data_IF_931792968083
#
_entry.id   IF_931792968083
#
_cell.length_a   1.000
_cell.length_b   1.000
_cell.length_c   1.000
_cell.angle_alpha   90.00
_cell.angle_beta   90.00
_cell.angle_gamma   90.00
#
_symmetry.space_group_name_H-M   'P 1'
#
loop_
_entity.id
_entity.type
_entity.pdbx_description
1 polymer ?
#
# COMPACT_ATOMS: atom_id res chain seq x y z
N UNK A 1 20.39 37.62 85.47
CA UNK A 1 20.82 36.52 84.98
C UNK A 1 19.63 35.45 84.20
N UNK A 2 19.46 36.21 82.87
CA UNK A 2 19.13 34.78 82.31
C UNK A 2 18.69 35.19 80.75
N UNK A 3 19.57 35.49 80.10
CA UNK A 3 19.05 35.69 78.43
C UNK A 3 18.40 34.49 77.89
N UNK A 4 17.25 34.63 77.32
CA UNK A 4 16.48 34.13 76.49
C UNK A 4 16.55 34.28 74.71
N UNK A 5 17.90 34.52 74.52
CA UNK A 5 17.44 35.22 72.89
C UNK A 5 16.22 34.21 72.16
N UNK A 6 15.84 35.01 71.52
CA UNK A 6 14.85 34.59 70.65
C UNK A 6 15.70 34.78 69.32
N UNK A 7 16.03 33.42 68.78
CA UNK A 7 16.49 33.04 67.97
C UNK A 7 15.67 33.65 66.69
N UNK A 8 15.96 34.37 66.14
CA UNK A 8 14.52 34.85 65.01
C UNK A 8 14.64 33.42 63.98
N UNK A 9 14.01 32.59 63.81
CA UNK A 9 13.62 32.17 62.71
C UNK A 9 13.32 32.70 61.32
N UNK A 10 14.37 33.28 60.92
CA UNK A 10 13.90 34.09 60.00
C UNK A 10 15.55 33.64 58.88
N UNK A 11 15.89 32.79 59.00
CA UNK A 11 17.55 32.43 57.80
C UNK A 11 17.66 31.48 57.29
N UNK A 12 16.62 30.11 57.16
CA UNK A 12 16.33 29.32 56.60
C UNK A 12 15.71 28.68 55.14
N UNK A 13 15.30 30.23 54.85
CA UNK A 13 14.58 30.15 53.72
C UNK A 13 14.92 31.10 52.99
N UNK A 14 16.03 31.55 52.51
CA UNK A 14 17.32 32.23 51.70
C UNK A 14 17.86 32.03 50.76
N UNK A 15 16.82 31.87 49.48
CA UNK A 15 17.16 31.83 48.10
C UNK A 15 17.69 33.18 48.05
N UNK A 16 19.31 33.16 47.43
CA UNK A 16 20.20 33.94 47.53
C UNK A 16 19.26 35.71 47.20
N UNK A 17 19.25 36.25 47.96
CA UNK A 17 18.57 37.14 48.24
C UNK A 17 19.57 38.61 47.31
N UNK A 18 20.11 38.73 46.07
CA UNK A 18 20.68 39.15 45.41
C UNK A 18 19.84 40.92 45.45
N UNK A 19 20.21 41.96 46.07
CA UNK A 19 19.37 42.78 46.50
C UNK A 19 19.19 43.63 44.76
N UNK A 20 19.66 43.26 43.97
CA UNK A 20 19.54 43.76 42.34
C UNK A 20 18.41 42.61 41.54
N UNK A 21 17.70 41.91 42.20
CA UNK A 21 16.90 40.86 41.68
C UNK A 21 15.51 41.17 42.38
N UNK A 22 14.71 42.13 41.91
CA UNK A 22 13.01 42.78 42.36
C UNK A 22 12.59 41.69 42.21
N UNK A 23 11.10 41.37 42.78
CA UNK A 23 10.27 40.43 42.72
C UNK A 23 9.62 40.37 40.69
N UNK A 24 9.88 41.90 40.10
CA UNK A 24 9.60 42.16 38.56
C UNK A 24 10.53 41.09 37.96
N UNK A 25 11.69 41.05 38.32
CA UNK A 25 13.13 40.48 37.14
C UNK A 25 12.43 39.08 37.13
N UNK A 26 12.48 38.32 38.35
CA UNK A 26 11.83 36.73 38.92
C UNK A 26 10.68 36.81 38.00
N UNK A 27 9.32 37.90 37.82
CA UNK A 27 8.02 37.38 37.44
C UNK A 27 8.13 37.34 35.68
N UNK A 28 9.46 38.57 35.22
CA UNK A 28 10.08 38.66 33.64
C UNK A 28 10.31 37.30 33.52
N UNK A 29 11.38 36.63 34.06
CA UNK A 29 12.57 35.37 33.35
C UNK A 29 10.96 34.31 33.40
N UNK A 30 9.92 33.88 34.86
CA UNK A 30 9.19 32.91 34.85
C UNK A 30 8.10 33.37 33.60
N UNK A 31 7.75 34.63 33.15
CA UNK A 31 6.71 34.53 31.96
C UNK A 31 7.60 34.46 30.84
N UNK A 32 8.92 34.73 30.63
CA UNK A 32 9.25 33.87 29.51
C UNK A 32 9.82 32.80 29.38
N UNK A 33 9.91 31.92 30.53
CA UNK A 33 9.76 30.76 30.60
C UNK A 33 8.84 29.89 30.09
N UNK A 34 7.42 30.50 30.67
CA UNK A 34 5.93 30.30 30.32
C UNK A 34 5.86 30.49 28.80
N UNK A 35 6.31 31.56 28.19
CA UNK A 35 5.96 31.35 26.87
C UNK A 35 7.22 30.48 25.94
N UNK A 36 8.05 29.76 26.59
CA UNK A 36 8.88 29.33 25.50
C UNK A 36 8.25 28.20 25.76
N UNK A 37 7.50 27.67 27.12
CA UNK A 37 6.69 25.70 27.04
C UNK A 37 5.04 26.19 27.20
N UNK A 38 4.78 26.99 26.08
CA UNK A 38 3.48 27.51 26.44
C UNK A 38 2.41 26.53 26.00
N UNK A 39 1.78 26.06 27.10
CA UNK A 39 0.75 25.19 26.77
C UNK A 39 1.64 23.33 26.81
N UNK A 40 2.57 23.10 27.28
CA UNK A 40 3.54 22.45 27.26
C UNK A 40 4.07 22.22 25.45
N UNK A 41 4.15 23.61 24.99
CA UNK A 41 4.77 23.07 23.32
C UNK A 41 3.83 23.33 22.50
N UNK A 42 2.32 22.84 22.93
CA UNK A 42 1.06 22.71 22.18
C UNK A 42 0.66 23.96 21.24
N UNK A 43 0.76 25.21 22.01
CA UNK A 43 0.53 26.42 21.46
C UNK A 43 1.72 27.50 21.25
N UNK A 44 1.20 28.32 20.35
CA UNK A 44 2.56 29.46 20.23
C UNK A 44 1.61 30.47 20.19
N UNK A 45 2.05 32.15 20.12
CA UNK A 45 1.81 33.67 19.96
C UNK A 45 1.51 33.31 18.18
N UNK A 46 0.33 33.95 18.34
CA UNK A 46 -0.65 34.68 16.92
C UNK A 46 0.29 35.92 16.62
N UNK A 47 -0.11 36.42 15.63
CA UNK A 47 0.98 37.99 15.34
C UNK A 47 -0.60 38.73 14.64
N UNK A 48 -1.96 38.07 14.84
CA UNK A 48 -3.34 39.18 14.58
C UNK A 48 -2.96 40.58 14.95
N UNK A 49 -3.49 41.36 14.57
CA UNK A 49 -3.88 42.74 15.23
C UNK A 49 -4.83 42.64 16.84
N UNK A 50 -5.54 41.43 16.58
CA UNK A 50 -5.79 41.53 18.12
C UNK A 50 -5.04 40.92 18.99
N UNK A 51 -3.94 40.15 18.50
CA UNK A 51 -3.39 39.13 19.50
C UNK A 51 -2.16 40.13 19.85
N UNK A 52 -0.99 40.73 19.18
CA UNK A 52 -0.57 42.14 19.00
C UNK A 52 -0.91 43.12 20.58
N UNK A 53 -2.45 43.37 20.35
CA UNK A 53 -2.95 44.13 21.86
C UNK A 53 -3.10 43.71 22.64
N UNK A 54 -3.04 42.44 23.08
CA UNK A 54 -3.29 41.66 23.85
C UNK A 54 -1.67 41.33 24.86
N UNK A 55 -1.15 40.69 23.97
CA UNK A 55 0.28 41.12 24.15
C UNK A 55 1.23 42.29 24.43
N UNK A 56 0.64 43.08 24.01
CA UNK A 56 1.41 44.65 24.28
C UNK A 56 0.92 45.14 26.14
N UNK A 57 -0.61 44.97 26.36
CA UNK A 57 -1.38 44.63 27.53
C UNK A 57 -0.30 43.54 28.39
N UNK A 58 -0.37 42.54 28.20
CA UNK A 58 0.52 41.54 29.08
C UNK A 58 1.85 41.71 29.33
N UNK A 59 2.43 42.22 28.45
CA UNK A 59 4.04 42.36 28.27
C UNK A 59 4.64 43.81 28.30
N UNK A 60 3.69 44.53 29.16
CA UNK A 60 4.15 46.17 29.37
C UNK A 60 5.09 46.26 29.95
N UNK A 61 6.75 47.06 29.80
CA UNK A 61 7.99 46.92 30.14
C UNK A 61 8.04 47.23 31.19
N UNK A 62 6.93 47.77 32.39
CA UNK A 62 7.33 48.33 33.67
C UNK A 62 6.74 46.86 34.61
N UNK A 63 7.70 45.75 35.15
CA UNK A 63 7.52 45.19 36.07
C UNK A 63 7.16 45.54 37.46
N UNK A 64 6.46 45.03 38.62
CA UNK A 64 5.89 45.65 39.92
C UNK A 64 7.48 45.11 40.75
N UNK A 65 8.01 45.71 41.79
CA UNK A 65 8.88 46.03 42.44
C UNK A 65 8.86 44.79 43.51
N UNK A 66 7.55 44.78 44.07
CA UNK A 66 6.78 43.65 45.56
C UNK A 66 5.60 42.97 44.41
N UNK A 67 5.09 42.11 45.34
CA UNK A 67 3.89 41.12 44.94
C UNK A 67 2.43 41.99 45.13
N UNK A 68 2.25 42.69 45.51
CA UNK A 68 1.39 43.61 45.85
C UNK A 68 1.40 45.18 44.91
N UNK A 69 2.26 45.22 44.62
CA UNK A 69 2.38 46.77 43.83
C UNK A 69 1.99 46.26 42.14
N UNK A 70 0.96 47.46 42.63
CA UNK A 70 0.02 47.52 41.13
C UNK A 70 0.17 49.13 40.56
N UNK A 71 1.17 49.96 40.76
CA UNK A 71 1.04 51.40 40.62
C UNK A 71 1.53 51.83 39.08
N UNK A 72 2.17 51.06 38.30
CA UNK A 72 2.09 51.47 37.39
C UNK A 72 1.66 50.13 35.82
N UNK A 73 0.96 49.29 36.36
CA UNK A 73 0.39 48.55 36.00
C UNK A 73 -0.24 47.36 36.97
N UNK A 74 -1.59 46.78 36.57
CA UNK A 74 -2.09 46.16 36.47
C UNK A 74 -1.77 44.62 36.71
N UNK A 75 -1.43 43.31 37.87
CA UNK A 75 -0.85 42.27 37.23
C UNK A 75 -2.22 41.17 36.61
N UNK A 76 -3.29 41.45 37.15
CA UNK A 76 -4.18 40.44 36.34
C UNK A 76 -4.22 40.58 34.77
N UNK A 77 -4.06 41.94 33.92
CA UNK A 77 -3.10 42.15 32.95
C UNK A 77 -2.08 41.26 32.27
N UNK A 78 -1.07 40.87 32.89
CA UNK A 78 0.09 40.28 32.32
C UNK A 78 -0.52 38.70 32.19
N UNK A 79 -1.93 37.97 32.44
CA UNK A 79 -2.55 36.94 31.61
C UNK A 79 -3.04 36.77 30.55
N UNK A 80 -3.02 38.06 30.08
CA UNK A 80 -4.00 38.70 28.44
C UNK A 80 -3.18 38.18 27.54
N UNK A 81 -1.74 37.25 27.67
CA UNK A 81 -1.25 36.77 26.64
C UNK A 81 -1.62 35.38 26.25
N UNK A 82 -2.97 34.88 26.95
CA UNK A 82 -4.10 33.85 26.89
C UNK A 82 -4.70 33.72 25.21
N UNK A 83 -4.81 35.26 25.12
CA UNK A 83 -5.91 35.94 23.96
C UNK A 83 -5.20 35.84 23.03
N UNK A 84 -3.91 36.06 22.64
CA UNK A 84 -3.16 35.22 21.82
C UNK A 84 -2.32 34.23 21.42
N UNK A 85 -2.77 32.99 22.33
CA UNK A 85 -2.22 31.44 22.14
C UNK A 85 -2.68 30.91 20.52
N UNK A 86 -2.62 30.60 20.10
CA UNK A 86 -3.15 29.56 18.64
C UNK A 86 -2.14 28.01 19.28
N UNK A 87 -3.15 27.27 18.81
CA UNK A 87 -2.64 25.94 18.34
C UNK A 87 -2.05 26.03 16.96
N UNK A 88 -0.83 25.61 17.05
CA UNK A 88 -0.31 25.01 15.29
C UNK A 88 0.64 23.29 15.54
N UNK A 89 0.39 23.03 16.45
CA UNK A 89 1.25 21.91 16.65
C UNK A 89 0.97 20.83 15.40
N UNK A 90 1.84 20.63 14.62
CA UNK A 90 1.34 19.23 13.54
C UNK A 90 1.57 17.85 14.68
N UNK A 91 0.68 17.44 14.62
CA UNK A 91 1.17 15.99 15.65
C UNK A 91 0.52 14.31 14.27
N UNK A 92 1.80 14.42 13.40
CA UNK A 92 1.51 12.81 12.70
C UNK A 92 1.43 11.85 13.62
N UNK A 93 0.78 11.04 13.36
CA UNK A 93 -0.01 9.41 13.87
C UNK A 93 0.00 8.48 12.70
N UNK A 94 0.52 7.29 13.18
CA UNK A 94 0.78 6.36 12.13
C UNK A 94 -0.72 5.48 12.51
N UNK A 95 -1.12 5.05 11.24
CA UNK A 95 -2.57 4.86 10.88
C UNK A 95 -2.99 3.58 11.53
N UNK A 96 -1.49 2.36 11.60
CA UNK A 96 -1.93 1.22 12.07
C UNK A 96 -1.33 0.61 13.44
N UNK A 97 -0.51 1.53 13.77
CA UNK A 97 -0.04 1.49 15.40
C UNK A 97 -0.71 2.56 16.51
N UNK A 98 -1.59 3.52 15.40
CA UNK A 98 -1.75 4.42 16.81
C UNK A 98 -0.72 5.00 17.51
N UNK A 99 0.58 5.41 16.72
CA UNK A 99 1.24 5.68 17.79
C UNK A 99 1.86 7.28 16.54
N UNK A 100 2.55 8.14 18.12
CA UNK A 100 3.04 9.01 17.06
C UNK A 100 4.41 8.77 16.58
N UNK A 101 4.29 9.64 15.54
CA UNK A 101 5.69 8.84 14.59
C UNK A 101 6.11 10.31 14.31
N UNK A 102 7.69 10.41 14.21
CA UNK A 102 8.11 11.41 12.84
C UNK A 102 7.99 11.35 12.02
N UNK A 103 7.86 12.57 11.20
CA UNK A 103 8.01 12.35 9.36
C UNK A 103 8.44 14.01 9.24
N UNK A 104 9.07 13.92 7.83
CA UNK A 104 9.45 15.11 7.67
C UNK A 104 8.61 16.00 6.88
N UNK A 105 7.93 17.42 6.93
CA UNK A 105 7.01 18.09 6.61
C UNK A 105 7.75 19.10 5.87
N UNK A 106 6.60 19.71 4.22
CA UNK A 106 7.09 20.23 3.53
C UNK A 106 5.97 21.40 3.47
N UNK A 107 6.40 22.59 3.72
CA UNK A 107 4.88 24.15 3.41
C UNK A 107 5.27 24.68 2.01
N UNK A 108 4.44 25.44 1.82
CA UNK A 108 4.30 26.43 0.47
C UNK A 108 3.42 27.54 1.05
N UNK A 109 4.99 28.81 1.26
CA UNK A 109 4.06 29.90 1.05
C UNK A 109 3.41 30.95 -0.06
N UNK A 110 2.72 31.76 0.42
CA UNK A 110 1.88 32.58 -0.53
C UNK A 110 2.12 33.26 -1.14
N UNK A 111 2.35 33.01 -2.49
CA UNK A 111 3.49 34.02 -3.35
C UNK A 111 4.99 33.06 -4.21
N UNK A 112 5.38 32.36 -3.05
CA UNK A 112 6.35 31.49 -3.18
C UNK A 112 6.06 29.94 -4.36
N UNK A 113 7.17 29.97 -5.13
CA UNK A 113 7.10 28.85 -5.87
C UNK A 113 7.76 27.48 -5.30
N UNK A 114 8.55 27.53 -4.55
CA UNK A 114 9.61 26.82 -4.02
C UNK A 114 8.83 25.82 -2.77
N UNK A 115 9.00 24.49 -2.24
CA UNK A 115 8.52 24.16 -1.27
C UNK A 115 9.42 24.27 0.11
N UNK A 116 9.58 24.53 1.09
CA UNK A 116 10.36 24.95 2.15
C UNK A 116 10.12 23.81 2.92
N UNK A 117 11.51 23.15 3.55
CA UNK A 117 11.74 21.97 4.48
C UNK A 117 11.30 22.64 5.65
N UNK A 118 10.46 21.93 6.68
CA UNK A 118 10.12 22.55 8.21
C UNK A 118 11.29 21.17 8.89
N UNK A 119 11.13 21.67 10.16
CA UNK A 119 11.94 20.72 11.10
C UNK A 119 11.08 19.23 10.92
N UNK A 120 11.57 18.44 11.83
CA UNK A 120 11.14 16.40 11.52
C UNK A 120 9.83 17.05 12.46
N UNK A 121 8.43 16.84 12.77
CA UNK A 121 7.50 16.82 13.44
C UNK A 121 7.57 15.44 14.27
N UNK A 122 7.07 15.99 15.28
CA UNK A 122 6.28 16.87 15.73
C UNK A 122 6.63 18.55 16.29
N UNK A 123 6.55 19.04 15.34
CA UNK A 123 6.89 20.58 15.01
C UNK A 123 5.35 21.64 14.99
N UNK A 124 5.80 23.29 15.28
CA UNK A 124 5.29 23.61 15.24
C UNK A 124 5.03 24.67 13.52
N UNK A 125 3.78 24.59 12.91
CA UNK A 125 3.71 25.37 11.87
C UNK A 125 3.85 26.77 11.71
N UNK A 126 4.03 27.20 10.63
CA UNK A 126 3.93 28.77 10.40
C UNK A 126 2.62 29.30 10.49
N UNK A 127 2.70 30.57 10.54
CA UNK A 127 1.68 31.43 10.56
C UNK A 127 0.74 30.77 9.38
N UNK A 128 -0.82 30.11 9.64
CA UNK A 128 -1.43 30.05 8.44
C UNK A 128 -1.89 30.46 8.02
N UNK A 129 -2.00 32.14 7.44
CA UNK A 129 -2.41 32.68 6.61
C UNK A 129 -1.40 33.01 5.30
N UNK A 130 -0.12 33.00 5.74
CA UNK A 130 1.13 32.78 4.79
C UNK A 130 1.00 31.73 4.37
N UNK A 131 0.48 30.75 4.68
CA UNK A 131 0.97 29.19 4.02
C UNK A 131 -0.46 29.32 2.56
N UNK A 132 -0.07 28.73 1.73
CA UNK A 132 -0.90 27.93 0.43
C UNK A 132 -1.37 26.67 1.07
N UNK A 133 -0.04 25.82 1.32
CA UNK A 133 0.06 24.12 1.14
C UNK A 133 0.75 23.74 2.49
N UNK A 134 0.27 22.67 2.62
CA UNK A 134 0.97 21.79 3.72
C UNK A 134 1.42 20.33 3.02
N UNK A 135 2.34 19.64 3.25
CA UNK A 135 2.90 18.57 2.58
C UNK A 135 3.35 17.53 3.70
N UNK A 136 3.33 16.41 3.64
CA UNK A 136 4.03 15.33 4.62
C UNK A 136 4.88 14.72 3.37
N UNK A 137 6.10 15.17 3.07
CA UNK A 137 6.98 15.13 2.30
C UNK A 137 8.57 14.00 2.51
N UNK A 138 8.14 12.47 2.85
CA UNK A 138 8.80 11.98 3.25
C UNK A 138 8.65 10.66 2.56
N UNK A 139 9.80 10.12 2.33
CA UNK A 139 9.88 8.98 2.09
C UNK A 139 9.53 7.81 2.45
N UNK A 140 9.66 7.85 4.15
CA UNK A 140 8.96 6.31 4.42
C UNK A 140 7.39 6.61 4.63
N UNK A 141 6.77 7.57 4.29
CA UNK A 141 5.10 7.96 4.49
C UNK A 141 4.59 8.14 3.38
N UNK A 142 3.22 7.68 2.81
CA UNK A 142 2.30 8.20 2.42
C UNK A 142 2.32 10.13 2.07
N UNK A 143 2.28 10.55 1.29
CA UNK A 143 2.17 11.82 1.11
C UNK A 143 0.94 12.63 1.15
N UNK A 144 0.58 12.86 2.70
CA UNK A 144 -0.78 13.81 2.96
C UNK A 144 -0.49 15.25 2.93
N UNK A 145 -1.60 15.92 2.02
CA UNK A 145 -1.34 16.67 1.12
C UNK A 145 -3.06 17.99 1.95
N UNK A 146 -2.66 19.20 2.35
CA UNK A 146 -3.08 20.23 3.00
C UNK A 146 -3.41 21.04 2.14
N UNK A 147 -4.16 21.58 1.03
CA UNK A 147 -3.93 22.84 -0.23
C UNK A 147 -5.41 23.84 0.73
N UNK A 148 -5.19 24.52 0.85
CA UNK A 148 -6.00 25.86 0.75
C UNK A 148 -7.32 25.94 0.00
N UNK A 149 -7.32 25.90 -0.98
CA UNK A 149 -8.49 25.53 -1.57
C UNK A 149 -8.81 23.98 -1.31
N UNK A 150 -8.82 23.21 -1.02
CA UNK A 150 -9.49 22.05 -0.76
C UNK A 150 -9.82 21.20 0.38
N UNK A 151 -8.56 21.11 1.18
CA UNK A 151 -9.21 20.02 2.53
C UNK A 151 -8.64 21.32 3.82
N UNK A 152 -8.10 22.46 3.69
CA UNK A 152 -7.38 23.29 4.72
C UNK A 152 -8.58 23.29 6.00
N UNK A 153 -9.70 23.65 5.74
CA UNK A 153 -10.77 23.54 6.68
C UNK A 153 -10.70 22.00 8.18
N UNK A 154 -10.10 20.88 7.36
CA UNK A 154 -9.85 19.72 7.97
C UNK A 154 -8.62 19.87 9.42
N UNK A 155 -7.97 20.56 8.37
CA UNK A 155 -6.11 20.91 9.47
C UNK A 155 -6.84 22.03 10.15
N UNK A 156 -7.05 22.91 10.03
CA UNK A 156 -7.58 24.34 11.16
C UNK A 156 -8.44 23.47 12.04
N UNK A 157 -9.52 22.67 11.69
CA UNK A 157 -10.49 21.99 12.92
C UNK A 157 -9.49 21.00 13.36
N UNK A 158 -8.35 19.89 12.97
CA UNK A 158 -7.17 19.33 13.47
C UNK A 158 -6.47 19.88 14.50
N UNK A 159 -5.83 21.20 14.29
CA UNK A 159 -5.44 22.10 15.15
C UNK A 159 -5.86 22.62 15.90
N UNK A 160 -7.24 23.32 16.28
CA UNK A 160 -7.92 23.76 16.86
C UNK A 160 -8.11 22.60 17.95
N UNK A 161 -8.24 21.73 17.77
CA UNK A 161 -8.64 19.89 18.89
C UNK A 161 -7.63 19.61 18.94
N UNK A 162 -6.26 20.06 18.63
CA UNK A 162 -5.18 19.54 18.88
C UNK A 162 -4.84 18.10 18.80
N UNK A 163 -5.76 17.55 17.78
CA UNK A 163 -5.84 16.09 17.45
C UNK A 163 -4.74 15.46 15.99
N UNK A 164 -4.50 14.36 16.19
CA UNK A 164 -3.30 14.06 15.55
C UNK A 164 -3.77 13.87 14.19
N UNK A 165 -2.96 14.29 13.28
CA UNK A 165 -3.16 13.57 11.57
C UNK A 165 -2.63 12.40 11.13
N UNK A 166 -3.34 11.44 11.19
CA UNK A 166 -3.04 9.97 10.62
C UNK A 166 -2.74 9.84 9.00
N UNK A 167 -1.37 9.18 9.38
CA UNK A 167 0.12 8.65 8.00
C UNK A 167 -0.37 7.73 8.06
N UNK A 168 0.22 7.31 6.64
CA UNK A 168 0.06 5.86 6.87
C UNK A 168 1.52 5.57 6.18
N UNK A 169 2.43 4.53 6.97
CA UNK A 169 3.55 4.12 6.20
C UNK A 169 3.58 3.13 5.33
N UNK A 170 4.95 3.77 4.35
CA UNK A 170 4.99 2.72 3.36
C UNK A 170 5.38 1.44 3.89
N UNK A 171 4.70 0.38 2.76
CA UNK A 171 5.50 -1.08 2.83
C UNK A 171 7.30 -1.21 2.55
N UNK A 172 7.92 -1.57 3.47
CA UNK A 172 9.26 -1.89 3.17
C UNK A 172 10.51 -0.97 3.85
N UNK A 173 9.35 0.17 4.46
CA UNK A 173 9.88 1.39 5.17
C UNK A 173 9.86 1.30 6.60
N UNK A 174 10.90 1.48 7.43
CA UNK A 174 10.94 1.50 9.12
C UNK A 174 10.16 3.14 9.72
N UNK A 175 9.55 3.13 10.86
CA UNK A 175 9.69 4.67 11.11
C UNK A 175 11.37 5.25 11.33
N UNK A 176 11.25 6.49 11.57
CA UNK A 176 12.51 7.09 12.19
C UNK A 176 13.17 7.40 13.40
N UNK A 177 12.08 6.43 14.59
CA UNK A 177 12.08 6.12 15.53
C UNK A 177 13.21 4.69 16.23
N UNK A 178 12.94 3.95 15.08
CA UNK A 178 13.01 2.26 14.59
C UNK A 178 14.39 1.98 13.80
N UNK A 179 14.53 3.36 12.57
CA UNK A 179 15.83 3.48 11.74
C UNK A 179 15.98 4.60 11.64
N UNK A 180 16.86 5.22 12.39
CA UNK A 180 17.55 6.57 12.49
C UNK A 180 18.29 7.34 11.31
N UNK A 181 19.31 5.78 11.41
CA UNK A 181 20.11 5.86 10.56
C UNK A 181 19.99 5.40 8.73
N UNK A 182 18.36 4.89 8.35
CA UNK A 182 17.91 4.84 7.62
C UNK A 182 18.34 3.25 7.07
N UNK A 183 19.14 2.91 7.65
CA UNK A 183 19.82 1.55 7.01
C UNK A 183 19.48 -0.06 6.89
N UNK A 184 18.68 0.06 7.53
CA UNK A 184 17.43 -1.36 7.31
C UNK A 184 16.31 -0.68 6.04
N UNK A 185 15.70 0.17 5.98
CA UNK A 185 15.18 0.65 5.70
C UNK A 185 15.89 0.73 3.92
N UNK A 186 16.80 1.39 4.02
CA UNK A 186 17.79 1.35 2.44
C UNK A 186 18.09 -0.58 2.05
N UNK A 187 18.08 -1.13 2.98
CA UNK A 187 18.46 -2.65 2.67
C UNK A 187 17.36 -3.35 2.21
N UNK A 188 16.20 -3.02 3.06
CA UNK A 188 14.84 -3.48 1.95
C UNK A 188 14.40 -2.79 1.11
N UNK A 189 14.92 -1.57 0.77
CA UNK A 189 14.71 -1.10 -0.14
C UNK A 189 15.24 -1.78 -1.95
N UNK A 190 16.67 -2.45 -1.48
CA UNK A 190 17.35 -3.22 -2.62
C UNK A 190 16.24 -4.00 -2.77
N UNK A 191 15.81 -4.82 -2.23
CA UNK A 191 14.66 -5.32 -3.09
C UNK A 191 13.88 -5.23 -3.85
N UNK A 192 13.05 -3.77 -3.78
CA UNK A 192 12.41 -3.30 -4.25
C UNK A 192 13.28 -2.70 -5.76
N UNK A 193 14.23 -2.54 -6.11
CA UNK A 193 15.37 -2.15 -7.31
C UNK A 193 15.49 -3.06 -8.24
N UNK A 194 15.77 -4.59 -7.37
CA UNK A 194 16.46 -5.64 -8.10
C UNK A 194 14.81 -6.79 -8.27
N UNK A 195 15.01 -5.78 -9.76
CA UNK A 195 13.39 -6.80 -10.99
C UNK A 195 14.01 -8.05 -10.82
N UNK A 196 15.38 -8.99 -11.01
CA UNK A 196 15.54 -10.15 -11.37
C UNK A 196 15.91 -11.09 -10.47
N UNK A 197 16.17 -10.56 -9.53
CA UNK A 197 16.22 -11.76 -8.27
C UNK A 197 14.77 -12.22 -7.55
N UNK A 198 14.25 -11.69 -8.14
CA UNK A 198 12.84 -12.34 -7.36
C UNK A 198 12.55 -13.64 -7.26
N UNK A 199 13.33 -14.84 -8.12
CA UNK A 199 13.16 -16.32 -7.62
C UNK A 199 14.07 -16.69 -6.94
N UNK A 200 15.50 -16.12 -6.16
CA UNK A 200 16.27 -15.98 -5.05
C UNK A 200 15.56 -15.36 -3.67
N UNK A 201 14.45 -14.97 -4.04
CA UNK A 201 14.02 -14.36 -2.57
C UNK A 201 13.84 -15.24 -1.25
N UNK A 202 14.76 -15.12 0.00
CA UNK A 202 14.38 -15.68 1.14
C UNK A 202 13.34 -15.64 1.79
N UNK A 203 12.30 -16.15 2.49
CA UNK A 203 11.21 -15.99 3.50
C UNK A 203 11.53 -14.99 4.80
N UNK A 204 13.03 -15.21 5.29
CA UNK A 204 13.84 -14.18 6.03
C UNK A 204 14.21 -12.98 5.70
N UNK A 205 14.38 -12.86 4.52
CA UNK A 205 14.49 -11.53 4.07
C UNK A 205 13.15 -10.70 3.83
N UNK A 206 11.77 -11.52 3.61
CA UNK A 206 10.69 -10.71 3.65
C UNK A 206 10.00 -10.15 4.61
N UNK A 207 10.51 -10.89 6.12
CA UNK A 207 10.42 -10.73 7.20
C UNK A 207 10.80 -9.64 7.38
N UNK A 208 11.87 -9.17 6.79
CA UNK A 208 12.57 -8.28 7.53
C UNK A 208 12.49 -6.76 6.70
N UNK A 209 11.69 -7.18 5.56
CA UNK A 209 11.15 -6.15 4.95
C UNK A 209 10.06 -5.46 5.21
N UNK A 210 8.67 -6.45 5.46
CA UNK A 210 7.84 -6.23 6.45
C UNK A 210 7.15 -6.14 7.83
N UNK A 211 7.05 -4.85 8.63
CA UNK A 211 7.12 -5.84 9.92
C UNK A 211 4.94 -5.91 10.13
N UNK A 212 4.73 -5.73 9.09
CA UNK A 212 2.94 -6.57 9.14
C UNK A 212 3.01 -7.87 9.74
N UNK A 213 2.21 -8.03 10.75
CA UNK A 213 1.98 -9.50 11.13
C UNK A 213 1.34 -10.14 10.47
N UNK A 214 0.85 -9.60 8.89
CA UNK A 214 0.17 -10.88 8.16
C UNK A 214 1.20 -10.84 7.18
N UNK A 215 2.57 -10.27 7.33
CA UNK A 215 3.14 -10.94 6.39
C UNK A 215 3.70 -11.82 7.01
N UNK A 216 4.50 -11.66 8.32
CA UNK A 216 5.32 -12.51 9.31
C UNK A 216 4.29 -14.02 9.20
N UNK A 217 2.79 -14.09 9.65
CA UNK A 217 2.50 -15.19 9.49
C UNK A 217 2.02 -15.82 8.26
N UNK A 218 1.88 -14.91 7.53
CA UNK A 218 2.45 -15.98 6.24
C UNK A 218 3.82 -16.23 5.24
N UNK A 219 4.73 -15.98 5.71
CA UNK A 219 6.20 -16.51 5.61
C UNK A 219 6.35 -17.59 6.29
N UNK A 220 5.75 -17.48 7.75
CA UNK A 220 6.01 -18.34 8.91
C UNK A 220 5.40 -19.83 8.48
N UNK A 221 4.21 -19.95 8.07
CA UNK A 221 3.12 -20.86 7.39
C UNK A 221 3.03 -21.16 6.01
N UNK A 222 3.54 -20.92 5.64
CA UNK A 222 3.52 -21.03 3.68
C UNK A 222 4.92 -20.83 3.10
N UNK A 223 5.99 -20.28 3.54
CA UNK A 223 6.90 -19.82 2.89
C UNK A 223 8.20 -20.47 3.66
N UNK A 224 8.26 -20.53 4.85
CA UNK A 224 9.47 -21.59 5.68
C UNK A 224 9.64 -23.05 4.83
N UNK A 225 10.41 -23.59 4.54
CA UNK A 225 10.38 -24.55 4.62
C UNK A 225 11.20 -25.60 5.85
N UNK A 226 10.12 -25.96 6.59
CA UNK A 226 10.93 -26.68 7.61
C UNK A 226 11.07 -28.29 7.45
N UNK A 227 10.85 -28.55 6.73
CA UNK A 227 10.48 -30.12 5.94
C UNK A 227 12.01 -30.59 5.88
N UNK A 228 12.50 -32.30 6.46
CA UNK A 228 13.91 -32.32 5.94
C UNK A 228 13.96 -33.21 4.24
N UNK A 229 12.85 -33.33 3.75
CA UNK A 229 12.39 -34.13 2.54
C UNK A 229 11.25 -33.41 1.79
N UNK A 230 12.19 -32.60 0.66
CA UNK A 230 10.66 -31.69 0.04
C UNK A 230 10.83 -32.46 -1.43
N UNK A 231 9.67 -32.81 -1.93
CA UNK A 231 9.86 -32.90 -3.70
C UNK A 231 10.18 -31.99 -4.26
N UNK A 232 10.13 -32.26 -5.26
CA UNK A 232 10.87 -31.14 -6.57
C UNK A 232 9.52 -30.63 -7.10
N UNK A 233 8.33 -30.86 -6.85
CA UNK A 233 7.20 -30.18 -7.17
C UNK A 233 6.66 -29.07 -6.18
N UNK A 234 6.94 -29.77 -5.09
CA UNK A 234 6.39 -29.11 -3.67
C UNK A 234 7.60 -27.97 -3.81
N UNK A 235 9.19 -27.72 -3.73
CA UNK A 235 9.72 -26.84 -3.90
C UNK A 235 9.67 -25.54 -4.70
N UNK A 236 9.13 -25.89 -6.25
CA UNK A 236 8.43 -25.05 -7.48
C UNK A 236 7.29 -24.55 -7.32
N UNK A 237 6.56 -25.08 -6.14
CA UNK A 237 5.02 -24.27 -5.43
C UNK A 237 5.38 -23.72 -4.70
N UNK A 238 6.27 -23.83 -3.48
CA UNK A 238 6.73 -22.73 -2.88
C UNK A 238 7.47 -21.59 -3.50
N UNK A 239 8.16 -21.77 -4.36
CA UNK A 239 8.97 -20.46 -5.22
C UNK A 239 7.99 -19.60 -6.24
N UNK A 240 6.75 -20.49 -6.45
CA UNK A 240 5.50 -19.65 -7.03
C UNK A 240 4.92 -18.94 -6.45
N UNK A 241 4.71 -19.23 -4.68
CA UNK A 241 4.40 -18.39 -3.55
C UNK A 241 5.05 -17.30 -3.10
N UNK A 242 6.42 -17.78 -3.14
CA UNK A 242 7.12 -16.44 -2.66
C UNK A 242 7.35 -15.66 -3.76
N UNK A 243 7.24 -15.69 -5.11
CA UNK A 243 7.11 -14.71 -6.24
C UNK A 243 6.02 -13.99 -6.58
N UNK A 244 4.83 -15.03 -6.20
CA UNK A 244 3.44 -13.70 -5.90
C UNK A 244 3.39 -13.16 -4.63
N UNK A 245 3.77 -13.36 -3.71
CA UNK A 245 4.05 -12.54 -2.39
C UNK A 245 4.33 -11.95 -2.04
N UNK A 246 5.88 -11.86 -2.81
CA UNK A 246 7.37 -10.54 -3.01
C UNK A 246 6.78 -9.88 -3.85
N UNK A 247 6.14 -10.18 -4.80
CA UNK A 247 5.45 -8.67 -5.95
C UNK A 247 4.35 -8.36 -5.05
N UNK A 248 3.54 -8.67 -4.32
CA UNK A 248 2.23 -7.82 -3.36
C UNK A 248 2.97 -7.36 -2.23
N UNK A 249 3.48 -7.91 -1.35
CA UNK A 249 4.46 -7.01 -0.40
C UNK A 249 5.40 -5.99 -0.92
N UNK A 250 6.08 -6.31 -1.81
CA UNK A 250 7.07 -4.71 -2.44
C UNK A 250 6.64 -3.34 -3.38
N UNK A 251 5.44 -4.23 -4.22
CA UNK A 251 4.53 -2.97 -4.77
C UNK A 251 3.48 -2.28 -3.55
N UNK A 252 3.52 -2.85 -2.47
CA UNK A 252 2.41 -2.48 -1.15
C UNK A 252 0.91 -2.67 -1.80
N UNK A 253 0.71 -3.64 -2.41
CA UNK A 253 -0.50 -3.98 -3.14
C UNK A 253 -0.93 -5.68 -2.04
N UNK A 254 -0.88 -5.43 -0.72
CA UNK A 254 -1.50 -7.11 -0.06
C UNK A 254 -2.64 -7.06 -0.42
N UNK A 255 -3.65 -6.29 -1.11
CA UNK A 255 -5.25 -6.69 -1.44
C UNK A 255 -4.95 -7.43 -2.47
N UNK A 256 -4.06 -7.84 -3.59
CA UNK A 256 -4.13 -8.46 -4.39
C UNK A 256 -3.60 -9.48 -4.57
N UNK A 257 -3.13 -10.09 -3.39
CA UNK A 257 -2.26 -11.32 -2.67
C UNK A 257 -3.32 -12.49 -2.69
N UNK A 258 -4.95 -11.97 -2.75
CA UNK A 258 -5.92 -12.99 -2.78
C UNK A 258 -6.27 -13.42 -3.87
N UNK A 259 -6.26 -12.80 -4.93
CA UNK A 259 -6.26 -12.60 -6.49
C UNK A 259 -5.38 -13.75 -6.83
N UNK A 260 -4.06 -13.68 -6.61
CA UNK A 260 -3.16 -13.75 -6.99
C UNK A 260 -2.76 -15.38 -6.70
N UNK A 261 -3.88 -15.57 -5.27
CA UNK A 261 -3.51 -17.19 -4.40
C UNK A 261 -4.88 -17.76 -5.01
N UNK A 262 -6.34 -17.05 -4.93
CA UNK A 262 -7.25 -17.83 -5.76
C UNK A 262 -6.87 -18.41 -7.39
N UNK A 263 -6.29 -17.44 -7.89
CA UNK A 263 -5.74 -17.68 -9.17
C UNK A 263 -4.61 -19.16 -9.62
N UNK A 264 -3.94 -19.11 -8.79
CA UNK A 264 -2.89 -20.16 -8.30
C UNK A 264 -3.53 -21.49 -7.73
N UNK A 265 -4.25 -21.32 -7.04
CA UNK A 265 -5.43 -22.64 -6.25
C UNK A 265 -6.12 -22.91 -7.99
N UNK A 266 -6.90 -21.74 -8.41
CA UNK A 266 -7.50 -22.61 -9.46
C UNK A 266 -6.91 -23.30 -10.53
N UNK A 267 -5.65 -22.86 -10.91
CA UNK A 267 -4.94 -23.36 -11.83
C UNK A 267 -4.38 -24.87 -11.11
N UNK A 268 -3.71 -25.16 -10.39
CA UNK A 268 -3.41 -26.45 -9.36
C UNK A 268 -4.91 -27.04 -9.19
N UNK A 269 -6.23 -26.92 -9.38
CA UNK A 269 -7.38 -27.76 -9.05
C UNK A 269 -7.62 -28.33 -10.40
N UNK A 270 -7.73 -27.21 -11.29
CA UNK A 270 -7.87 -27.42 -12.79
C UNK A 270 -7.03 -28.38 -13.43
N UNK A 271 -6.01 -28.72 -12.98
CA UNK A 271 -4.55 -29.96 -13.45
C UNK A 271 -4.86 -30.98 -12.98
N UNK A 272 -5.72 -31.21 -11.65
CA UNK A 272 -5.76 -32.27 -10.78
C UNK A 272 -7.14 -33.21 -11.47
N UNK A 273 -8.26 -32.03 -11.48
CA UNK A 273 -9.47 -31.80 -11.68
C UNK A 273 -10.33 -31.00 -12.04
N UNK A 274 -10.60 -30.94 -13.71
CA UNK A 274 -11.08 -29.52 -14.18
C UNK A 274 -12.61 -29.99 -13.73
N UNK A 275 -12.72 -28.63 -13.40
CA UNK A 275 -14.52 -28.76 -12.96
C UNK A 275 -14.25 -27.27 -14.62
N UNK A 276 -15.84 -26.96 -15.04
CA UNK A 276 -16.46 -25.94 -15.89
C UNK A 276 -15.89 -24.75 -15.47
N UNK A 277 -16.42 -24.55 -13.84
CA UNK A 277 -16.68 -23.00 -13.44
C UNK A 277 -15.36 -22.50 -13.55
N UNK A 278 -14.22 -23.58 -12.98
CA UNK A 278 -12.89 -23.07 -12.96
C UNK A 278 -12.38 -22.56 -14.26
N UNK A 279 -12.76 -23.17 -15.59
CA UNK A 279 -12.17 -22.74 -16.49
C UNK A 279 -12.74 -21.72 -17.49
N UNK A 280 -14.07 -21.40 -16.62
CA UNK A 280 -14.62 -19.74 -16.81
C UNK A 280 -14.10 -18.84 -16.20
N UNK A 281 -13.84 -18.97 -15.27
CA UNK A 281 -13.68 -18.36 -14.11
C UNK A 281 -11.78 -17.62 -14.67
N UNK A 282 -10.91 -18.83 -15.11
CA UNK A 282 -9.53 -18.28 -15.79
C UNK A 282 -9.87 -17.59 -16.89
N UNK A 283 -10.95 -17.96 -18.05
CA UNK A 283 -10.82 -17.71 -19.28
C UNK A 283 -11.42 -16.35 -19.18
N UNK A 284 -11.81 -15.64 -18.17
CA UNK A 284 -12.25 -14.44 -17.70
C UNK A 284 -11.57 -13.42 -17.56
N UNK A 285 -10.49 -14.36 -16.52
CA UNK A 285 -9.27 -13.43 -16.11
C UNK A 285 -8.10 -13.44 -17.74
N UNK A 286 -7.87 -14.45 -18.56
CA UNK A 286 -7.39 -13.82 -19.46
C UNK A 286 -7.94 -12.73 -20.58
N UNK A 287 -9.58 -12.99 -20.97
CA UNK A 287 -10.02 -11.98 -21.83
C UNK A 287 -9.73 -10.87 -21.46
N UNK A 288 -10.23 -10.47 -19.58
CA UNK A 288 -9.89 -9.50 -19.06
C UNK A 288 -8.30 -8.94 -19.02
N UNK A 289 -7.32 -9.23 -18.99
CA UNK A 289 -5.67 -9.36 -19.42
C UNK A 289 -5.61 -8.74 -20.74
N UNK A 290 -5.93 -9.34 -21.51
CA UNK A 290 -5.82 -9.07 -22.91
C UNK A 290 -6.81 -7.91 -23.43
N UNK A 291 -8.13 -7.37 -23.11
CA UNK A 291 -8.65 -6.23 -22.65
C UNK A 291 -7.69 -5.28 -22.06
N UNK A 292 -6.81 -5.16 -21.44
CA UNK A 292 -6.18 -4.34 -20.60
C UNK A 292 -5.38 -3.49 -21.25
N UNK A 293 -5.10 -2.82 -22.55
CA UNK A 293 -3.61 -2.09 -23.12
C UNK A 293 -2.72 -1.55 -22.36
N UNK A 294 -3.07 -1.12 -21.00
CA UNK A 294 -2.19 -0.20 -20.04
C UNK A 294 -1.63 -0.92 -18.77
N UNK A 295 -0.52 -0.87 -18.32
CA UNK A 295 0.10 -1.68 -16.93
C UNK A 295 -1.12 -0.82 -16.29
N UNK A 296 -1.46 -2.50 -15.64
CA UNK A 296 -2.72 -2.34 -14.41
C UNK A 296 -2.38 -1.68 -13.27
N UNK A 297 -3.39 -0.89 -12.89
CA UNK A 297 -3.06 -0.39 -11.65
C UNK A 297 -2.61 -0.94 -10.45
N UNK A 298 -3.12 -2.35 -10.28
CA UNK A 298 -3.53 -2.81 -9.27
C UNK A 298 -2.24 -4.61 -9.80
N UNK A 299 -2.67 -5.08 -10.49
CA UNK A 299 -2.39 -6.59 -10.88
C UNK A 299 -1.26 -6.38 -11.53
N UNK A 300 0.00 -7.27 -11.75
CA UNK A 300 1.04 -6.99 -12.09
C UNK A 300 0.85 -7.85 -13.68
N UNK A 301 0.98 -7.42 -14.84
CA UNK A 301 0.51 -7.91 -16.65
C UNK A 301 1.53 -9.33 -15.91
N UNK A 302 3.11 -9.30 -16.15
CA UNK A 302 4.11 -10.36 -16.22
C UNK A 302 3.84 -11.65 -15.31
N UNK A 303 3.24 -11.66 -14.20
CA UNK A 303 3.36 -12.63 -13.16
C UNK A 303 1.75 -12.97 -13.30
N UNK A 304 0.45 -12.47 -13.77
CA UNK A 304 -0.29 -13.27 -14.28
C UNK A 304 -0.65 -13.73 -15.64
N UNK A 305 0.38 -13.19 -16.54
CA UNK A 305 0.34 -13.94 -17.60
C UNK A 305 1.30 -15.28 -17.53
N UNK A 306 2.39 -15.34 -16.72
CA UNK A 306 3.18 -16.49 -16.25
C UNK A 306 2.15 -17.29 -16.00
N UNK A 307 1.20 -17.19 -14.84
CA UNK A 307 0.50 -18.24 -14.35
C UNK A 307 -1.01 -18.71 -15.33
N UNK A 308 -1.42 -17.81 -16.09
CA UNK A 308 -2.04 -18.11 -17.23
C UNK A 308 -1.79 -18.73 -18.37
N UNK A 309 -0.01 -18.65 -18.72
CA UNK A 309 0.45 -19.54 -20.14
C UNK A 309 0.52 -20.76 -18.75
N UNK A 310 0.91 -20.92 -18.18
CA UNK A 310 0.80 -22.31 -17.34
C UNK A 310 -0.68 -23.31 -18.06
N UNK A 311 -1.49 -22.16 -17.27
CA UNK A 311 -2.89 -23.00 -18.29
C UNK A 311 -3.07 -22.99 -19.49
N UNK A 312 -2.75 -22.11 -19.98
CA UNK A 312 -2.81 -22.62 -21.63
C UNK A 312 -1.96 -23.76 -22.37
N UNK A 313 -0.92 -23.90 -21.45
CA UNK A 313 0.07 -25.44 -21.81
C UNK A 313 -0.72 -26.39 -21.59
N UNK A 314 -1.00 -26.17 -20.07
CA UNK A 314 -1.88 -27.66 -19.94
C UNK A 314 -3.54 -27.58 -20.37
N UNK A 315 -3.99 -26.98 -21.13
CA UNK A 315 -5.04 -26.77 -21.54
C UNK A 315 -4.73 -27.53 -23.25
N UNK A 316 -3.52 -26.70 -23.89
CA UNK A 316 -2.92 -27.71 -25.32
C UNK A 316 -2.40 -28.99 -25.06
N UNK A 317 -1.76 -29.48 -23.82
CA UNK A 317 -1.19 -30.02 -23.71
C UNK A 317 -2.96 -31.89 -23.58
N UNK A 318 -3.99 -30.78 -22.93
CA UNK A 318 -5.00 -32.00 -22.53
C UNK A 318 -5.63 -31.99 -23.99
N UNK A 319 -5.80 -30.75 -24.89
CA UNK A 319 -6.15 -31.20 -26.21
C UNK A 319 -5.56 -32.04 -27.34
N UNK A 320 -4.19 -32.48 -27.22
CA UNK A 320 -2.89 -33.45 -27.50
C UNK A 320 -3.27 -34.52 -27.40
N UNK A 321 -4.27 -34.59 -25.91
CA UNK A 321 -3.96 -36.10 -25.44
C UNK A 321 -5.67 -36.37 -26.17
N UNK A 322 -6.71 -36.02 -26.18
CA UNK A 322 -7.72 -35.77 -26.78
C UNK A 322 -8.41 -35.38 -27.73
N UNK A 323 -7.29 -35.32 -28.99
CA UNK A 323 -7.61 -34.63 -30.59
C UNK A 323 -8.26 -36.19 -31.08
N UNK A 324 -8.35 -37.09 -31.01
CA UNK A 324 -9.47 -37.70 -31.86
C UNK A 324 -10.88 -38.18 -31.22
N UNK A 325 -11.37 -37.85 -29.93
CA UNK A 325 -12.26 -37.51 -29.26
C UNK A 325 -12.81 -36.15 -30.03
N UNK A 326 -12.22 -34.76 -30.09
CA UNK A 326 -12.12 -33.79 -29.87
C UNK A 326 -12.73 -33.81 -31.71
N UNK A 327 -12.42 -34.49 -32.25
CA UNK A 327 -12.22 -34.69 -34.22
C UNK A 327 -13.78 -35.27 -34.34
N UNK A 328 -14.18 -36.28 -33.65
CA UNK A 328 -15.50 -36.71 -33.49
C UNK A 328 -16.28 -35.85 -33.25
N UNK A 329 -15.93 -34.99 -32.14
CA UNK A 329 -17.14 -34.22 -31.08
C UNK A 329 -17.45 -32.94 -32.87
N UNK A 330 -16.50 -32.46 -33.11
CA UNK A 330 -16.69 -31.26 -34.28
C UNK A 330 -17.56 -31.96 -35.58
N UNK A 331 -17.22 -33.20 -35.98
CA UNK A 331 -17.79 -33.69 -37.05
C UNK A 331 -19.33 -33.97 -37.17
N UNK A 332 -19.47 -34.58 -35.51
CA UNK A 332 -20.75 -34.93 -35.75
C UNK A 332 -22.03 -34.02 -35.46
N UNK A 333 -23.03 -34.24 -35.96
CA UNK A 333 -24.14 -33.49 -36.19
C UNK A 333 -24.76 -33.24 -34.89
N UNK A 334 -25.46 -34.27 -34.57
CA UNK A 334 -25.59 -34.38 -32.85
C UNK A 334 -24.97 -35.11 -31.57
N UNK A 335 -25.24 -34.53 -30.50
CA UNK A 335 -24.52 -34.95 -29.50
C UNK A 335 -25.07 -36.77 -29.74
N UNK A 336 -23.95 -37.41 -29.72
CA UNK A 336 -24.89 -39.13 -29.98
C UNK A 336 -24.69 -39.03 -28.42
N UNK A 337 -25.27 -40.19 -27.44
CA UNK A 337 -25.06 -40.41 -26.28
C UNK A 337 -23.75 -41.72 -26.14
N UNK A 338 -23.47 -42.34 -27.54
CA UNK A 338 -22.31 -43.17 -28.02
C UNK A 338 -21.08 -42.63 -27.30
N UNK A 339 -20.82 -41.23 -27.37
CA UNK A 339 -19.31 -40.58 -27.14
C UNK A 339 -19.41 -40.14 -26.04
N UNK A 340 -20.20 -39.62 -25.26
CA UNK A 340 -20.34 -40.06 -23.52
C UNK A 340 -20.28 -40.93 -23.13
N UNK A 341 -20.74 -41.96 -23.15
CA UNK A 341 -20.88 -42.85 -22.84
C UNK A 341 -19.67 -44.11 -22.10
N UNK A 342 -18.89 -43.88 -23.28
CA UNK A 342 -17.49 -44.64 -23.69
C UNK A 342 -16.37 -43.67 -22.69
N UNK A 343 -16.77 -42.60 -22.12
CA UNK A 343 -15.59 -41.97 -21.91
C UNK A 343 -15.60 -42.15 -20.05
N UNK A 344 -15.08 -41.67 -19.51
CA UNK A 344 -14.44 -41.98 -17.71
C UNK A 344 -14.95 -40.27 -17.58
N UNK A 345 -15.45 -40.15 -16.32
CA UNK A 345 -16.15 -38.73 -15.70
C UNK A 345 -14.78 -37.71 -15.64
N UNK A 346 -13.82 -37.91 -15.62
CA UNK A 346 -12.33 -37.40 -15.83
C UNK A 346 -12.19 -36.83 -17.26
N UNK A 347 -12.25 -37.77 -18.02
CA UNK A 347 -12.08 -37.29 -19.63
C UNK A 347 -13.05 -36.81 -20.04
N UNK A 348 -14.29 -37.04 -19.78
CA UNK A 348 -15.61 -35.98 -19.85
C UNK A 348 -15.37 -34.56 -19.30
N UNK A 349 -14.97 -34.56 -18.31
CA UNK A 349 -14.51 -33.23 -17.70
C UNK A 349 -13.12 -32.34 -18.15
N UNK A 350 -12.59 -33.12 -19.05
CA UNK A 350 -11.09 -32.70 -19.46
C UNK A 350 -11.31 -32.11 -21.17
N UNK A 351 -12.61 -32.70 -21.42
CA UNK A 351 -13.05 -32.70 -22.69
C UNK A 351 -13.88 -31.48 -22.57
N UNK A 352 -14.79 -31.35 -21.87
CA UNK A 352 -15.58 -29.66 -21.33
C UNK A 352 -14.81 -28.95 -20.75
N UNK A 353 -12.96 -28.76 -20.42
CA UNK A 353 -12.74 -27.60 -20.21
C UNK A 353 -11.77 -27.16 -21.50
N UNK A 354 -11.36 -28.06 -22.64
CA UNK A 354 -11.30 -28.20 -23.83
C UNK A 354 -12.25 -26.82 -24.87
N UNK A 355 -13.08 -27.57 -25.21
CA UNK A 355 -14.39 -27.48 -25.60
C UNK A 355 -15.15 -25.56 -24.69
N UNK A 356 -14.97 -25.72 -23.55
CA UNK A 356 -15.63 -24.36 -23.47
C UNK A 356 -14.20 -23.00 -23.01
N UNK A 357 -13.46 -23.56 -23.21
CA UNK A 357 -12.03 -22.81 -23.44
C UNK A 357 -11.65 -22.04 -24.59
N UNK A 358 -11.94 -22.71 -25.86
CA UNK A 358 -11.72 -22.60 -26.73
C UNK A 358 -13.51 -21.98 -27.67
N UNK A 359 -14.25 -22.41 -26.65
CA UNK A 359 -15.47 -21.79 -27.94
C UNK A 359 -15.76 -22.72 -28.55
N UNK A 360 -15.87 -24.25 -28.25
CA UNK A 360 -16.11 -25.19 -29.71
C UNK A 360 -16.94 -24.97 -29.87
N UNK A 361 -17.95 -25.23 -30.88
CA UNK A 361 -19.60 -26.00 -31.11
C UNK A 361 -19.39 -26.93 -31.67
N UNK A 362 -20.59 -28.02 -31.13
CA UNK A 362 -20.97 -29.04 -32.27
C UNK A 362 -20.80 -28.63 -33.49
N UNK A 363 -20.84 -29.48 -34.61
CA UNK A 363 -21.35 -29.37 -35.89
C UNK A 363 -20.52 -28.10 -36.76
N UNK A 364 -19.48 -27.93 -36.31
CA UNK A 364 -18.69 -26.99 -37.66
C UNK A 364 -18.03 -27.17 -38.79
N UNK A 365 -17.92 -28.82 -38.81
CA UNK A 365 -17.10 -28.75 -39.84
C UNK A 365 -17.91 -28.77 -41.12
N UNK A 366 -19.45 -29.24 -40.97
CA UNK A 366 -20.62 -29.11 -41.34
C UNK A 366 -20.61 -27.77 -42.82
N UNK A 367 -20.46 -26.82 -42.26
CA UNK A 367 -20.78 -26.02 -42.63
C UNK A 367 -19.12 -24.91 -43.15
N UNK A 368 -18.68 -26.11 -43.60
CA UNK A 368 -16.93 -25.86 -43.88
C UNK A 368 -17.11 -27.00 -45.14
N UNK A 369 -16.93 -26.06 -46.77
CA UNK A 369 -16.54 -27.27 -47.69
C UNK A 369 -14.57 -27.45 -47.56
N UNK A 370 -14.27 -28.15 -47.45
CA UNK A 370 -13.27 -28.93 -46.40
C UNK A 370 -12.87 -29.92 -48.54
N UNK A 371 -13.80 -30.21 -49.22
CA UNK A 371 -13.17 -30.77 -50.45
C UNK A 371 -12.17 -30.61 -51.40
N UNK A 372 -10.91 -31.20 -51.02
CA UNK A 372 -9.94 -30.67 -51.89
C UNK A 372 -8.75 -30.77 -50.95
N UNK A 373 -7.32 -30.55 -51.95
CA UNK A 373 -5.91 -30.09 -51.44
C UNK A 373 -5.83 -29.32 -49.71
N UNK A 374 -5.64 -30.04 -49.42
CA UNK A 374 -6.03 -29.35 -47.75
C UNK A 374 -4.45 -28.76 -47.30
N UNK A 375 -4.59 -27.40 -47.42
CA UNK A 375 -3.65 -26.39 -46.87
C UNK A 375 -4.34 -25.83 -46.13
N UNK A 376 -3.07 -25.25 -45.00
CA UNK A 376 -3.27 -24.10 -44.06
C UNK A 376 -3.85 -23.12 -44.60
N UNK A 377 -3.44 -22.06 -45.32
CA UNK A 377 -4.08 -21.10 -46.00
C UNK A 377 -5.89 -21.73 -46.32
N UNK A 378 -6.24 -22.21 -46.84
CA UNK A 378 -7.63 -22.80 -47.35
C UNK A 378 -7.98 -22.65 -45.39
N UNK A 379 -7.63 -23.75 -44.89
CA UNK A 379 -8.49 -23.92 -43.72
C UNK A 379 -8.69 -22.35 -42.85
N UNK A 380 -7.34 -21.40 -42.91
CA UNK A 380 -7.82 -19.95 -42.40
C UNK A 380 -8.47 -19.62 -43.46
N UNK A 381 -8.83 -19.42 -44.57
CA UNK A 381 -10.16 -18.59 -45.26
C UNK A 381 -11.45 -19.40 -45.09
N UNK A 382 -11.67 -20.37 -44.72
CA UNK A 382 -12.99 -21.22 -44.53
C UNK A 382 -13.40 -20.67 -43.11
N UNK A 383 -12.58 -20.99 -41.96
CA UNK A 383 -12.80 -21.08 -40.66
C UNK A 383 -13.06 -19.15 -40.55
N UNK A 384 -12.55 -18.22 -41.29
CA UNK A 384 -12.52 -16.89 -40.68
C UNK A 384 -13.98 -16.26 -41.49
N UNK A 385 -14.81 -17.11 -42.49
CA UNK A 385 -16.16 -16.65 -42.44
C UNK A 385 -16.98 -17.33 -41.71
N UNK A 386 -16.44 -18.13 -40.39
CA UNK A 386 -17.27 -18.30 -39.64
C UNK A 386 -17.53 -17.46 -38.44
N UNK A 387 -16.62 -16.22 -38.06
CA UNK A 387 -16.67 -15.30 -37.34
C UNK A 387 -15.98 -16.41 -36.20
N UNK A 388 -14.88 -17.09 -36.09
CA UNK A 388 -14.80 -17.66 -34.91
C UNK A 388 -13.68 -16.60 -34.12
N UNK A 389 -12.98 -16.73 -33.01
CA UNK A 389 -11.85 -15.98 -32.57
C UNK A 389 -10.53 -16.93 -32.89
N UNK A 390 -9.37 -16.15 -33.41
CA UNK A 390 -8.33 -16.43 -33.65
C UNK A 390 -7.66 -17.38 -33.25
N UNK A 391 -7.84 -17.59 -31.82
CA UNK A 391 -7.04 -18.80 -30.57
C UNK A 391 -8.36 -20.23 -31.08
N UNK A 392 -9.35 -20.02 -31.78
CA UNK A 392 -10.44 -21.03 -31.37
C UNK A 392 -9.76 -21.45 -33.18
N UNK A 393 -9.43 -21.08 -33.77
CA UNK A 393 -9.03 -20.86 -35.75
C UNK A 393 -7.85 -22.09 -35.41
N UNK A 394 -6.97 -21.23 -34.84
CA UNK A 394 -5.60 -21.91 -34.80
C UNK A 394 -6.16 -23.75 -33.90
N UNK A 395 -6.33 -23.45 -33.04
CA UNK A 395 -7.00 -24.93 -32.34
C UNK A 395 -7.59 -25.92 -33.07
N UNK A 396 -8.68 -25.38 -34.22
CA UNK A 396 -9.44 -26.21 -34.99
C UNK A 396 -8.22 -27.03 -35.95
N UNK A 397 -7.57 -26.04 -36.84
CA UNK A 397 -6.44 -26.32 -37.67
C UNK A 397 -5.71 -27.26 -37.00
N UNK A 398 -5.18 -27.08 -35.46
CA UNK A 398 -4.04 -28.14 -35.02
C UNK A 398 -4.96 -29.46 -34.61
N UNK A 399 -6.33 -29.83 -34.67
CA UNK A 399 -6.96 -30.83 -34.48
C UNK A 399 -7.20 -31.64 -36.06
N UNK A 400 -7.11 -31.16 -36.91
CA UNK A 400 -7.45 -30.91 -38.22
C UNK A 400 -6.44 -31.97 -38.56
N UNK A 401 -5.44 -30.95 -38.57
CA UNK A 401 -4.23 -31.66 -39.11
C UNK A 401 -3.25 -32.74 -38.20
N UNK A 402 -3.15 -32.80 -36.84
CA UNK A 402 -3.07 -34.39 -36.24
C UNK A 402 -3.67 -35.34 -36.05
N UNK A 403 -5.14 -35.06 -36.93
CA UNK A 403 -5.80 -36.50 -37.32
C UNK A 403 -5.25 -37.11 -38.88
N UNK A 404 -5.08 -35.81 -39.83
CA UNK A 404 -4.93 -36.40 -41.27
C UNK A 404 -3.25 -37.39 -41.01
N UNK A 405 -2.38 -37.04 -39.65
CA UNK A 405 -1.24 -36.73 -39.52
C UNK A 405 -1.27 -38.61 -39.57
N UNK A 406 -2.47 -38.67 -38.68
CA UNK A 406 -2.46 -40.08 -38.23
C UNK A 406 -3.06 -41.14 -38.54
N UNK A 407 -3.94 -40.85 -39.96
CA UNK A 407 -4.34 -41.44 -41.30
C UNK A 407 -3.23 -42.26 -41.84
N UNK A 408 -2.61 -41.14 -41.90
CA UNK A 408 -1.18 -41.67 -42.98
C UNK A 408 -0.32 -42.38 -42.72
N UNK A 409 -0.23 -42.90 -41.63
CA UNK A 409 0.28 -43.93 -41.16
C UNK A 409 -0.52 -45.36 -40.59
#
# INVERSE_FOLDING_TARGET
>A
RYLRSRISFRDRCRVNYNPNVTFGSQMAIHMSLGLLFLGAGRYTIANTPEAVAALICAFFPKFPNHSNDNRYHLQAFRHLYVLAVEPRLFLPRDIDTKKLCLCQISVLEVGSKELRRLPMAPCMLPPLHTLQKVIVDDANYWPVCFEKERNWAQLLKALENSACIDIKKRSGCLSHLEDPDRLKSLFAQTLTTEQYTCWHVNATALERFSNDPFVTSFTDRFLHIDAEIITQDELLKIQQLTMLFYNAVIKDKMHVLPIYLTTFNLIQRVQRKPEGNDVWQIKLIDLYMEKYRQPHLLITSELMGALLEKFKVFIENTRRAMASILHSFISTSALEPSIISELSAVELARLYSVVNFYNLTPNLLILVDLSGTVNYLRYLYEFKKLNLDVQTIHCLIKILLQTSSNEAT
#
